data_IF_264040490791
#
_entry.id   IF_264040490791
#
_cell.length_a   1.000
_cell.length_b   1.000
_cell.length_c   1.000
_cell.angle_alpha   90.00
_cell.angle_beta   90.00
_cell.angle_gamma   90.00
#
_symmetry.space_group_name_H-M   'P 1'
#
loop_
_entity.id
_entity.type
_entity.pdbx_description
1 polymer ?
#
# COMPACT_ATOMS: atom_id res chain seq x y z
N UNK A 1 -22.76 33.57 23.61
CA UNK A 1 -21.66 33.90 22.45
C UNK A 1 -20.53 32.97 22.18
N UNK A 2 -21.13 31.98 21.88
CA UNK A 2 -20.15 30.64 21.29
C UNK A 2 -20.16 30.91 19.63
N UNK A 3 -19.45 31.60 19.35
CA UNK A 3 -19.02 31.89 17.61
C UNK A 3 -18.24 30.55 17.44
N UNK A 4 -18.67 29.38 16.91
CA UNK A 4 -18.35 28.42 16.27
C UNK A 4 -17.18 29.33 14.95
N UNK A 5 -16.01 29.56 14.86
CA UNK A 5 -14.91 30.46 14.42
C UNK A 5 -14.75 29.04 13.50
N UNK A 6 -15.17 28.72 12.19
CA UNK A 6 -14.31 28.02 11.25
C UNK A 6 -12.80 27.91 11.50
N UNK A 7 -11.99 26.78 11.94
CA UNK A 7 -10.65 27.10 12.06
C UNK A 7 -10.37 27.52 11.27
N UNK A 8 -8.58 27.90 11.28
CA UNK A 8 -8.18 28.70 9.63
C UNK A 8 -7.58 27.38 9.17
N UNK A 9 -7.59 26.16 9.60
CA UNK A 9 -7.22 24.55 9.09
C UNK A 9 -8.72 24.81 8.29
N UNK A 10 -9.28 24.46 8.40
CA UNK A 10 -11.14 24.29 7.79
C UNK A 10 -11.21 25.22 6.39
N UNK A 11 -10.97 26.23 6.56
CA UNK A 11 -10.73 27.13 5.80
C UNK A 11 -9.99 26.82 4.97
N UNK A 12 -8.26 26.29 4.98
CA UNK A 12 -7.22 26.04 4.09
C UNK A 12 -7.74 25.11 3.56
N UNK A 13 -8.64 24.16 4.10
CA UNK A 13 -9.11 22.61 3.44
C UNK A 13 -9.97 23.13 2.17
N UNK A 14 -10.79 23.75 2.70
CA UNK A 14 -11.93 24.41 1.77
C UNK A 14 -11.04 25.09 0.74
N UNK A 15 -9.93 25.72 0.91
CA UNK A 15 -9.57 26.60 -0.17
C UNK A 15 -8.67 26.27 -1.27
N UNK A 16 -8.19 25.26 -0.72
CA UNK A 16 -7.35 23.69 -1.15
C UNK A 16 -8.06 23.40 -2.69
N UNK A 17 -9.26 22.71 -1.59
CA UNK A 17 -10.87 21.75 -2.70
C UNK A 17 -10.65 23.13 -3.71
N UNK A 18 -11.25 24.45 -3.55
CA UNK A 18 -11.70 25.31 -4.40
C UNK A 18 -10.77 25.52 -5.46
N UNK A 19 -9.28 25.20 -5.10
CA UNK A 19 -8.47 25.76 -6.13
C UNK A 19 -8.14 24.88 -7.29
N UNK A 20 -8.77 23.20 -6.80
CA UNK A 20 -8.40 22.79 -7.92
C UNK A 20 -9.64 22.56 -9.25
N UNK A 21 -9.01 22.68 -10.72
CA UNK A 21 -9.47 23.19 -11.36
C UNK A 21 -10.64 21.75 -11.57
N UNK A 22 -11.82 22.02 -12.64
CA UNK A 22 -12.66 21.44 -12.91
C UNK A 22 -12.30 20.01 -13.22
N UNK A 23 -12.28 18.64 -12.85
CA UNK A 23 -11.74 17.64 -13.88
C UNK A 23 -12.88 17.62 -14.90
N UNK A 24 -12.71 17.78 -16.22
CA UNK A 24 -13.76 17.46 -17.39
C UNK A 24 -14.50 15.74 -16.59
N UNK A 25 -16.01 15.77 -16.44
CA UNK A 25 -16.39 14.68 -16.53
C UNK A 25 -15.98 13.56 -17.55
N UNK A 26 -15.11 12.59 -16.67
CA UNK A 26 -15.51 10.83 -17.26
C UNK A 26 -16.80 10.55 -17.17
N UNK A 27 -17.42 10.58 -17.96
CA UNK A 27 -19.25 9.97 -18.24
C UNK A 27 -18.77 8.81 -17.33
N UNK A 28 -19.57 8.43 -16.64
CA UNK A 28 -19.91 7.22 -16.12
C UNK A 28 -21.26 6.59 -16.87
N UNK A 29 -20.96 5.71 -17.68
CA UNK A 29 -22.50 5.45 -18.03
C UNK A 29 -23.16 4.19 -17.08
N UNK A 30 -23.86 4.77 -16.22
CA UNK A 30 -24.38 3.95 -15.31
C UNK A 30 -25.78 3.12 -16.22
N UNK A 31 -25.27 2.13 -16.48
CA UNK A 31 -25.77 1.00 -16.93
C UNK A 31 -27.09 0.50 -15.46
N UNK A 32 -28.26 2.05 -15.32
CA UNK A 32 -29.15 1.02 -15.02
C UNK A 32 -29.81 -0.44 -15.72
N UNK A 33 -29.34 -1.53 -14.99
CA UNK A 33 -30.03 -2.05 -15.01
C UNK A 33 -31.28 -3.26 -14.22
N UNK A 34 -32.45 -2.08 -14.20
CA UNK A 34 -33.51 -2.08 -14.00
C UNK A 34 -34.06 -3.11 -14.71
N UNK A 35 -34.22 -4.21 -14.68
CA UNK A 35 -34.92 -5.97 -15.35
C UNK A 35 -35.78 -5.69 -14.40
N UNK A 36 -37.26 -5.89 -14.50
CA UNK A 36 -37.68 -6.89 -13.55
C UNK A 36 -37.80 -7.87 -13.83
N UNK A 37 -38.02 -8.69 -12.28
CA UNK A 37 -38.25 -10.12 -12.45
C UNK A 37 -39.40 -10.24 -13.17
N UNK A 38 -39.50 -11.77 -14.59
CA UNK A 38 -40.18 -11.72 -15.41
C UNK A 38 -40.84 -13.09 -14.24
N UNK A 39 -42.41 -12.19 -13.90
CA UNK A 39 -43.75 -13.40 -14.03
C UNK A 39 -43.92 -14.26 -15.03
N UNK A 40 -43.56 -15.63 -14.53
CA UNK A 40 -44.50 -16.48 -15.42
C UNK A 40 -46.10 -16.47 -15.44
N UNK A 41 -46.54 -15.62 -16.33
CA UNK A 41 -47.66 -15.83 -16.74
C UNK A 41 -48.26 -16.10 -18.18
N UNK A 42 -48.14 -16.70 -18.78
CA UNK A 42 -49.19 -17.16 -19.76
C UNK A 42 -48.92 -16.18 -20.84
N UNK A 43 -48.15 -16.22 -21.99
CA UNK A 43 -48.18 -16.26 -23.16
C UNK A 43 -49.04 -17.35 -23.75
N UNK A 44 -49.97 -17.31 -24.18
CA UNK A 44 -50.81 -18.09 -25.02
C UNK A 44 -49.78 -17.79 -26.73
N UNK A 45 -49.05 -18.78 -26.86
CA UNK A 45 -48.81 -18.85 -27.78
C UNK A 45 -50.08 -19.46 -28.99
N UNK A 46 -50.30 -18.53 -30.30
CA UNK A 46 -51.61 -18.73 -30.93
C UNK A 46 -51.14 -20.08 -31.89
N UNK A 47 -52.13 -21.10 -31.38
CA UNK A 47 -52.23 -22.52 -32.08
C UNK A 47 -51.93 -22.33 -33.12
N UNK A 48 -50.82 -22.57 -33.81
CA UNK A 48 -50.43 -21.92 -35.56
C UNK A 48 -51.30 -23.22 -35.96
N UNK A 49 -52.26 -22.60 -36.99
CA UNK A 49 -53.19 -23.87 -37.61
C UNK A 49 -52.36 -24.50 -38.39
N UNK A 50 -52.46 -26.36 -38.35
CA UNK A 50 -51.85 -26.57 -39.04
C UNK A 50 -51.69 -26.74 -41.37
N UNK A 51 -50.50 -26.31 -41.58
CA UNK A 51 -51.17 -25.94 -42.79
C UNK A 51 -50.29 -24.61 -43.94
N UNK A 52 -50.01 -24.05 -42.91
CA UNK A 52 -48.72 -23.05 -43.60
C UNK A 52 -47.27 -23.39 -43.67
N UNK A 53 -46.93 -24.61 -44.57
CA UNK A 53 -45.71 -24.52 -44.80
C UNK A 53 -45.33 -23.01 -46.02
N UNK A 54 -44.66 -22.42 -44.88
CA UNK A 54 -44.31 -21.33 -45.81
C UNK A 54 -42.78 -21.95 -46.54
N UNK A 55 -43.24 -22.31 -47.84
CA UNK A 55 -42.36 -22.71 -48.59
C UNK A 55 -41.53 -21.52 -49.03
N UNK A 56 -39.91 -21.53 -48.50
CA UNK A 56 -39.00 -20.60 -48.13
C UNK A 56 -38.68 -20.71 -50.04
N UNK A 57 -38.78 -19.57 -50.53
CA UNK A 57 -38.54 -19.24 -52.43
C UNK A 57 -37.45 -19.91 -52.36
N UNK A 58 -36.66 -20.68 -53.44
CA UNK A 58 -35.25 -21.15 -53.69
C UNK A 58 -34.45 -19.73 -54.00
N UNK A 59 -34.96 -18.90 -53.96
CA UNK A 59 -34.29 -17.42 -53.53
C UNK A 59 -33.83 -17.46 -52.18
N UNK A 60 -35.05 -17.07 -51.65
CA UNK A 60 -34.62 -17.05 -49.54
C UNK A 60 -33.50 -18.51 -49.18
N UNK A 61 -33.79 -19.54 -49.63
CA UNK A 61 -32.55 -20.65 -49.74
C UNK A 61 -30.99 -19.93 -49.95
N UNK A 62 -30.99 -19.65 -51.21
CA UNK A 62 -29.59 -19.69 -52.24
C UNK A 62 -29.32 -18.27 -51.18
N UNK A 63 -29.72 -17.52 -51.00
CA UNK A 63 -29.23 -15.65 -49.66
C UNK A 63 -29.00 -17.00 -48.55
N UNK A 64 -29.52 -17.81 -48.04
CA UNK A 64 -28.92 -18.41 -46.71
C UNK A 64 -27.97 -19.21 -47.22
N UNK A 65 -27.65 -20.24 -47.62
CA UNK A 65 -26.78 -20.99 -48.42
C UNK A 65 -25.80 -19.99 -48.45
N UNK A 66 -25.64 -18.67 -48.92
CA UNK A 66 -24.97 -17.50 -49.86
C UNK A 66 -23.91 -17.24 -48.08
N UNK A 67 -24.95 -16.58 -47.09
CA UNK A 67 -24.64 -16.19 -45.99
C UNK A 67 -23.78 -17.25 -44.99
N UNK A 68 -24.18 -18.18 -44.62
CA UNK A 68 -23.75 -19.33 -44.33
C UNK A 68 -21.98 -19.52 -44.88
N UNK A 69 -22.44 -19.81 -46.16
CA UNK A 69 -20.45 -19.99 -46.94
C UNK A 69 -19.45 -18.60 -46.47
N UNK A 70 -20.38 -17.26 -46.70
CA UNK A 70 -19.66 -16.05 -45.96
C UNK A 70 -19.03 -16.17 -44.83
N UNK A 71 -20.19 -16.72 -43.43
CA UNK A 71 -19.69 -16.72 -42.19
C UNK A 71 -19.02 -17.98 -42.19
N UNK A 72 -18.99 -19.29 -42.83
CA UNK A 72 -17.81 -20.14 -42.73
C UNK A 72 -16.44 -19.93 -43.34
N UNK A 73 -16.60 -18.97 -44.15
CA UNK A 73 -15.01 -18.19 -44.70
C UNK A 73 -14.14 -17.07 -43.97
N UNK A 74 -15.23 -16.82 -42.79
CA UNK A 74 -14.46 -15.48 -42.00
C UNK A 74 -14.77 -15.85 -40.58
N UNK A 75 -15.05 -17.08 -40.01
CA UNK A 75 -14.96 -17.92 -39.16
C UNK A 75 -13.29 -17.79 -38.47
N UNK A 76 -12.55 -18.77 -39.25
CA UNK A 76 -11.30 -18.78 -39.19
C UNK A 76 -11.01 -17.16 -38.86
N UNK A 77 -10.86 -15.92 -39.85
CA UNK A 77 -10.18 -15.18 -39.43
C UNK A 77 -10.74 -14.39 -38.28
N UNK A 78 -12.07 -14.28 -37.98
CA UNK A 78 -12.10 -13.58 -36.49
C UNK A 78 -11.80 -14.63 -35.32
N UNK A 79 -11.92 -16.14 -35.38
CA UNK A 79 -11.01 -16.81 -34.58
C UNK A 79 -9.59 -16.66 -33.88
N UNK A 80 -9.07 -16.29 -35.60
CA UNK A 80 -7.75 -16.20 -35.19
C UNK A 80 -7.31 -15.26 -34.61
N UNK A 81 -7.81 -13.47 -34.75
CA UNK A 81 -8.25 -12.60 -33.87
C UNK A 81 -8.53 -12.58 -32.84
N UNK A 82 -9.62 -13.31 -32.76
CA UNK A 82 -10.08 -13.64 -30.81
C UNK A 82 -9.01 -14.19 -30.35
N UNK A 83 -8.30 -15.46 -30.51
CA UNK A 83 -7.12 -16.13 -30.05
C UNK A 83 -5.72 -14.80 -29.83
N UNK A 84 -5.89 -13.97 -30.69
CA UNK A 84 -4.36 -13.66 -30.91
C UNK A 84 -5.06 -12.07 -29.49
N UNK A 85 -6.19 -11.58 -29.76
CA UNK A 85 -6.62 -10.81 -28.63
C UNK A 85 -6.35 -11.70 -27.14
N UNK A 86 -6.73 -12.94 -27.21
CA UNK A 86 -7.40 -13.75 -26.06
C UNK A 86 -5.38 -13.74 -25.26
N UNK A 87 -4.38 -13.46 -26.33
CA UNK A 87 -3.30 -13.77 -26.17
C UNK A 87 -2.25 -12.64 -25.36
N UNK A 88 -2.92 -11.44 -26.12
CA UNK A 88 -2.62 -10.14 -25.89
C UNK A 88 -3.07 -9.72 -24.11
N UNK A 89 -4.09 -9.94 -24.17
CA UNK A 89 -4.99 -10.39 -22.80
C UNK A 89 -4.15 -10.90 -22.07
N UNK A 90 -4.04 -11.88 -21.89
CA UNK A 90 -3.41 -13.17 -20.88
C UNK A 90 -2.16 -12.31 -20.53
N UNK A 91 -0.92 -11.95 -21.87
CA UNK A 91 0.04 -11.26 -21.37
C UNK A 91 0.21 -9.62 -20.56
N UNK A 92 -0.91 -8.94 -20.80
CA UNK A 92 -1.20 -8.05 -19.90
C UNK A 92 -1.46 -8.56 -18.58
N UNK A 93 -2.80 -8.97 -18.37
CA UNK A 93 -2.74 -9.82 -17.04
C UNK A 93 -1.57 -10.41 -16.32
N UNK A 94 -1.25 -11.27 -16.65
CA UNK A 94 0.66 -11.63 -16.21
C UNK A 94 1.43 -10.89 -15.97
N UNK A 95 1.70 -9.81 -17.26
CA UNK A 95 2.31 -8.63 -16.69
C UNK A 95 1.95 -7.79 -15.43
N UNK A 96 0.65 -7.15 -15.33
CA UNK A 96 0.11 -7.02 -14.38
C UNK A 96 -0.11 -7.19 -12.92
N UNK A 97 0.12 -8.71 -13.02
CA UNK A 97 -0.03 -9.76 -11.88
C UNK A 97 1.45 -9.96 -11.18
N UNK A 98 2.15 -9.91 -12.50
CA UNK A 98 3.65 -10.36 -12.12
C UNK A 98 4.52 -9.00 -11.84
N UNK A 99 3.67 -7.92 -11.80
CA UNK A 99 4.46 -6.19 -11.18
C UNK A 99 4.03 -6.33 -9.53
N UNK A 100 2.96 -6.98 -9.37
CA UNK A 100 2.17 -7.12 -7.47
C UNK A 100 3.01 -7.50 -6.96
N UNK A 101 3.69 -8.36 -7.53
CA UNK A 101 4.66 -9.31 -6.33
C UNK A 101 6.15 -9.04 -5.75
N UNK A 102 6.71 -9.10 -4.67
CA UNK A 102 8.26 -8.84 -4.32
C UNK A 102 9.05 -9.00 -5.90
N UNK A 103 10.25 -8.32 -6.09
CA UNK A 103 11.06 -8.65 -7.18
C UNK A 103 12.28 -9.54 -6.59
N UNK A 104 12.78 -10.37 -7.96
CA UNK A 104 13.56 -11.37 -7.42
C UNK A 104 14.93 -11.13 -6.70
N UNK A 105 15.41 -9.71 -6.75
CA UNK A 105 16.37 -9.08 -6.41
C UNK A 105 16.15 -8.75 -4.70
N UNK A 106 14.97 -8.24 -4.57
CA UNK A 106 14.68 -8.06 -3.26
C UNK A 106 14.62 -9.91 -2.69
N UNK A 107 14.06 -10.76 -3.07
CA UNK A 107 14.14 -12.23 -2.34
C UNK A 107 15.42 -12.50 -2.24
N UNK A 108 16.28 -12.08 -3.34
CA UNK A 108 17.71 -12.78 -3.08
C UNK A 108 18.23 -12.17 -1.99
N UNK A 109 17.88 -10.42 -1.64
CA UNK A 109 18.47 -10.05 -0.43
C UNK A 109 18.08 -10.26 0.48
N UNK A 110 16.88 -10.98 0.79
CA UNK A 110 16.11 -11.12 1.68
C UNK A 110 16.84 -13.00 2.03
N UNK A 111 16.76 -13.52 1.07
CA UNK A 111 17.28 -14.91 1.12
C UNK A 111 18.95 -15.22 1.92
N UNK A 112 19.96 -14.00 1.26
CA UNK A 112 21.54 -13.60 2.19
C UNK A 112 21.60 -12.94 3.40
N UNK A 113 20.32 -12.47 3.82
CA UNK A 113 19.74 -12.21 5.09
C UNK A 113 19.94 -13.36 5.78
N UNK A 114 18.84 -14.17 5.12
CA UNK A 114 18.28 -15.71 6.65
C UNK A 114 19.40 -16.40 6.31
N UNK A 115 20.22 -16.23 5.72
CA UNK A 115 21.44 -17.32 5.64
C UNK A 115 22.47 -17.03 6.42
N UNK A 116 22.74 -15.97 7.07
CA UNK A 116 23.82 -15.16 7.97
C UNK A 116 23.70 -16.28 9.46
N UNK A 117 24.82 -17.07 10.41
CA UNK A 117 24.69 -17.56 10.67
C UNK A 117 23.99 -16.92 12.37
N UNK A 118 23.04 -17.32 12.77
CA UNK A 118 22.36 -16.87 13.99
C UNK A 118 23.33 -17.70 15.20
N UNK A 119 23.44 -16.30 15.97
CA UNK A 119 23.84 -16.23 17.26
C UNK A 119 22.75 -17.26 18.49
N UNK A 120 22.59 -17.49 18.36
CA UNK A 120 21.18 -18.06 19.40
C UNK A 120 20.90 -19.24 19.59
N UNK A 121 19.60 -19.59 20.49
CA UNK A 121 18.90 -20.78 20.18
C UNK A 121 18.49 -21.05 18.73
N UNK A 122 18.40 -22.68 18.61
CA UNK A 122 18.22 -23.28 17.54
C UNK A 122 16.26 -22.73 17.02
N UNK A 123 15.98 -22.37 16.01
CA UNK A 123 14.25 -22.62 15.84
C UNK A 123 13.34 -23.72 16.58
N UNK A 124 12.39 -23.46 17.00
CA UNK A 124 11.17 -24.95 17.51
C UNK A 124 10.91 -25.49 16.41
N UNK A 125 10.40 -26.32 16.63
CA UNK A 125 9.26 -26.80 15.30
C UNK A 125 8.38 -25.86 15.07
N UNK A 126 8.03 -24.89 16.23
CA UNK A 126 6.35 -24.33 15.26
C UNK A 126 7.43 -22.80 14.16
N UNK A 127 8.93 -22.47 14.49
CA UNK A 127 9.34 -21.91 14.07
C UNK A 127 9.83 -22.35 12.23
N UNK A 128 10.03 -23.34 12.74
CA UNK A 128 10.10 -24.34 11.48
C UNK A 128 8.70 -24.55 10.70
N UNK A 129 7.81 -25.19 11.13
CA UNK A 129 6.24 -25.51 10.38
C UNK A 129 5.55 -23.68 10.10
N UNK A 130 5.89 -22.47 10.34
CA UNK A 130 5.85 -21.34 10.03
C UNK A 130 6.41 -20.72 8.54
N UNK A 131 7.83 -21.71 8.21
CA UNK A 131 8.53 -21.37 7.88
C UNK A 131 8.56 -22.31 6.03
N UNK A 132 7.60 -23.44 6.57
CA UNK A 132 7.26 -23.93 5.01
C UNK A 132 6.66 -23.43 4.07
N UNK A 133 6.87 -23.85 2.99
CA UNK A 133 6.53 -23.17 1.89
C UNK A 133 4.82 -23.56 1.67
N UNK A 134 4.76 -24.45 2.20
CA UNK A 134 3.16 -24.64 1.98
C UNK A 134 2.80 -25.56 3.04
N UNK A 135 1.82 -24.95 4.20
CA UNK A 135 1.52 -25.72 5.44
C UNK A 135 -0.17 -25.50 4.95
N UNK A 136 -0.81 -26.50 5.95
CA UNK A 136 -2.40 -26.35 6.28
C UNK A 136 -2.33 -25.31 7.73
N UNK A 137 -3.90 -25.40 7.68
CA UNK A 137 -4.35 -24.38 9.09
C UNK A 137 -4.19 -25.57 10.39
N UNK A 138 -4.61 -26.69 10.02
CA UNK A 138 -4.42 -28.20 11.22
C UNK A 138 -3.16 -28.65 11.27
N UNK A 139 -2.28 -28.37 10.23
CA UNK A 139 -0.59 -28.80 10.62
C UNK A 139 -0.08 -27.72 11.69
N UNK A 140 -0.17 -26.67 11.25
CA UNK A 140 0.11 -25.02 12.21
C UNK A 140 -0.42 -25.60 14.04
N UNK A 141 -1.95 -25.79 13.83
CA UNK A 141 -2.43 -25.96 15.25
C UNK A 141 -2.18 -27.24 15.95
N UNK A 142 -2.10 -28.39 15.28
CA UNK A 142 -1.57 -29.54 15.65
C UNK A 142 0.21 -29.33 16.49
N UNK A 143 1.24 -28.93 15.67
CA UNK A 143 2.62 -28.45 16.29
C UNK A 143 2.67 -27.59 16.97
N UNK A 144 1.23 -26.31 17.36
CA UNK A 144 1.32 -25.91 18.49
C UNK A 144 0.80 -26.83 19.36
N UNK A 145 -0.02 -27.14 19.28
CA UNK A 145 -1.05 -28.31 20.82
C UNK A 145 0.05 -28.82 20.56
N UNK A 146 0.91 -29.82 20.49
CA UNK A 146 2.13 -30.14 20.70
C UNK A 146 3.29 -29.75 21.94
N UNK A 147 3.75 -27.94 21.77
CA UNK A 147 4.20 -27.24 22.32
C UNK A 147 3.51 -26.01 22.74
N UNK A 148 2.73 -25.60 23.73
CA UNK A 148 2.26 -24.44 23.33
C UNK A 148 2.68 -23.27 23.80
N UNK A 149 4.44 -23.70 24.68
CA UNK A 149 4.94 -22.57 25.16
C UNK A 149 5.89 -21.95 23.83
N UNK A 150 5.82 -22.84 22.50
CA UNK A 150 6.56 -22.18 21.63
C UNK A 150 6.34 -20.96 20.90
N UNK A 151 5.27 -20.39 21.12
CA UNK A 151 4.78 -19.87 20.86
C UNK A 151 5.66 -18.22 21.45
N UNK A 152 6.17 -18.17 22.46
CA UNK A 152 7.24 -17.17 23.16
C UNK A 152 8.68 -17.48 23.47
N UNK A 153 8.88 -18.48 22.46
CA UNK A 153 10.10 -18.70 22.31
C UNK A 153 10.91 -17.99 21.22
N UNK A 154 11.70 -17.53 21.36
CA UNK A 154 12.13 -16.63 20.03
C UNK A 154 13.45 -17.61 19.82
N UNK A 155 13.83 -17.73 18.20
CA UNK A 155 14.67 -18.11 17.76
C UNK A 155 16.07 -17.01 17.63
N UNK A 156 17.78 -18.13 17.12
CA UNK A 156 18.57 -17.19 17.25
C UNK A 156 18.52 -15.93 16.75
N UNK A 157 17.90 -15.14 16.21
CA UNK A 157 17.63 -13.95 15.28
C UNK A 157 16.95 -13.15 16.49
N UNK A 158 16.27 -13.34 17.68
CA UNK A 158 15.43 -12.99 18.27
C UNK A 158 13.45 -13.16 17.79
N UNK A 159 13.44 -13.80 17.07
CA UNK A 159 12.07 -13.70 15.85
C UNK A 159 11.57 -14.55 16.96
N UNK A 160 9.87 -14.20 16.95
CA UNK A 160 8.94 -14.64 17.50
C UNK A 160 8.53 -15.91 16.29
N UNK A 161 7.59 -17.35 16.36
CA UNK A 161 6.64 -17.99 15.39
C UNK A 161 6.13 -16.86 14.50
N UNK A 162 5.76 -15.65 15.19
CA UNK A 162 4.85 -14.51 14.60
C UNK A 162 5.92 -13.48 13.36
N UNK A 163 6.61 -13.23 13.57
CA UNK A 163 7.63 -12.87 12.71
C UNK A 163 7.78 -14.18 11.69
N UNK A 164 7.68 -15.00 11.84
CA UNK A 164 8.35 -15.86 11.24
C UNK A 164 7.17 -16.06 9.56
N UNK A 165 5.71 -15.85 10.01
CA UNK A 165 4.93 -16.18 9.71
C UNK A 165 4.51 -14.62 8.78
N UNK A 166 4.80 -13.61 9.39
CA UNK A 166 5.02 -12.08 8.31
C UNK A 166 5.92 -12.42 7.31
N UNK A 167 7.26 -13.46 7.48
CA UNK A 167 8.01 -13.10 6.29
C UNK A 167 7.70 -14.41 5.40
N UNK A 168 7.15 -15.27 5.80
CA UNK A 168 6.65 -16.42 4.50
C UNK A 168 5.88 -16.13 3.33
N UNK A 169 6.66 -15.27 2.54
CA UNK A 169 6.35 -14.95 1.32
C UNK A 169 5.74 -16.12 0.38
N UNK A 170 5.81 -17.44 0.44
CA UNK A 170 5.65 -18.41 -0.29
C UNK A 170 4.16 -18.62 -0.11
N UNK A 171 3.95 -18.34 1.30
CA UNK A 171 2.02 -18.40 1.35
C UNK A 171 1.83 -17.47 1.15
N UNK A 172 2.29 -16.00 1.60
CA UNK A 172 1.46 -14.65 1.35
C UNK A 172 1.08 -14.57 -0.40
N UNK A 173 1.80 -15.34 -0.69
CA UNK A 173 2.16 -15.15 -2.51
C UNK A 173 0.35 -15.64 -3.01
N UNK A 174 0.06 -16.68 -2.28
CA UNK A 174 -2.01 -17.64 -2.40
C UNK A 174 -2.63 -17.16 -1.49
N UNK A 175 -4.24 -17.10 -2.06
CA UNK A 175 -5.10 -16.27 -1.29
C UNK A 175 -5.51 -17.29 -0.12
N UNK A 176 -5.40 -18.73 -0.65
CA UNK A 176 -5.33 -19.48 0.63
C UNK A 176 -4.30 -19.83 1.42
N UNK A 177 -3.26 -19.49 1.28
CA UNK A 177 -2.06 -19.24 2.33
C UNK A 177 -1.99 -18.17 3.08
N UNK A 178 -2.84 -16.80 2.50
CA UNK A 178 -2.62 -15.59 2.96
C UNK A 178 -4.17 -15.99 4.01
N UNK A 179 -4.98 -16.49 3.61
CA UNK A 179 -6.34 -17.30 4.54
C UNK A 179 -5.50 -17.79 5.93
N UNK A 180 -5.17 -18.95 5.52
CA UNK A 180 -4.08 -19.66 6.43
C UNK A 180 -3.51 -19.08 7.63
N UNK A 181 -2.28 -17.88 6.92
CA UNK A 181 -1.78 -17.25 7.76
C UNK A 181 -2.60 -16.15 8.52
N UNK A 182 -3.41 -15.32 7.82
CA UNK A 182 -3.90 -14.42 9.19
C UNK A 182 -5.01 -15.18 10.03
N UNK A 183 -5.37 -16.25 9.69
CA UNK A 183 -6.14 -16.98 10.66
C UNK A 183 -5.24 -17.49 11.77
N UNK A 184 -4.03 -17.95 11.47
CA UNK A 184 -3.41 -18.50 12.37
C UNK A 184 -2.84 -17.60 13.10
N UNK A 185 -1.59 -16.70 12.68
CA UNK A 185 -1.55 -15.19 13.01
C UNK A 185 -2.70 -14.46 14.06
N UNK A 186 -4.08 -14.58 14.01
CA UNK A 186 -4.60 -14.04 14.79
C UNK A 186 -4.41 -14.51 15.62
N UNK A 187 -4.86 -16.39 16.08
CA UNK A 187 -4.71 -16.84 16.97
C UNK A 187 -3.31 -16.60 17.79
N UNK A 188 -1.98 -16.82 17.09
CA UNK A 188 -0.50 -15.99 18.18
C UNK A 188 -0.63 -14.91 18.62
N UNK A 189 -1.44 -14.02 17.69
CA UNK A 189 -1.64 -12.87 18.71
C UNK A 189 -2.36 -12.76 19.78
N UNK A 190 -3.67 -13.53 19.74
CA UNK A 190 -4.72 -13.33 21.27
C UNK A 190 -3.59 -14.68 22.24
N UNK A 191 -3.31 -14.85 21.59
CA UNK A 191 -2.76 -16.50 22.83
C UNK A 191 -0.93 -15.51 23.37
N UNK A 192 -0.63 -14.47 22.45
CA UNK A 192 0.86 -13.91 23.15
C UNK A 192 1.08 -12.32 22.21
N UNK A 193 0.24 -11.59 22.85
CA UNK A 193 -0.06 -9.92 22.17
C UNK A 193 1.16 -9.26 21.94
N UNK A 194 2.21 -9.65 23.49
CA UNK A 194 3.51 -9.35 23.39
C UNK A 194 4.17 -9.77 22.11
N UNK A 195 4.46 -10.73 21.34
CA UNK A 195 5.31 -10.77 20.08
C UNK A 195 4.78 -10.11 19.02
N UNK A 196 3.78 -9.38 19.01
CA UNK A 196 3.04 -7.97 17.82
C UNK A 196 4.40 -6.96 18.27
N UNK A 197 4.77 -6.97 19.70
CA UNK A 197 5.45 -5.59 19.84
C UNK A 197 6.99 -5.90 20.29
N UNK A 198 7.45 -6.69 19.69
CA UNK A 198 8.46 -7.11 20.21
C UNK A 198 9.69 -7.25 18.61
N UNK A 199 10.69 -6.60 18.48
CA UNK A 199 11.66 -6.04 17.25
C UNK A 199 12.52 -7.57 17.21
N UNK A 200 12.77 -7.95 16.17
CA UNK A 200 14.01 -8.91 16.19
C UNK A 200 15.21 -8.24 16.11
N UNK A 201 16.47 -9.07 15.66
CA UNK A 201 18.12 -8.75 16.16
C UNK A 201 17.98 -7.28 14.76
N UNK A 202 17.22 -7.54 13.84
CA UNK A 202 17.53 -6.82 12.71
C UNK A 202 16.48 -5.45 12.58
N UNK A 203 16.03 -5.50 13.85
CA UNK A 203 14.92 -4.10 14.53
C UNK A 203 13.20 -4.28 14.05
N UNK A 204 12.91 -4.77 13.65
CA UNK A 204 12.08 -5.11 12.98
C UNK A 204 10.57 -5.90 13.54
N UNK A 205 9.44 -5.38 13.68
CA UNK A 205 8.25 -6.21 14.54
C UNK A 205 7.63 -7.31 13.16
N UNK A 206 6.85 -8.29 13.76
CA UNK A 206 6.19 -8.59 12.81
C UNK A 206 5.42 -7.81 11.58
N UNK A 207 5.53 -8.61 10.71
CA UNK A 207 4.69 -7.69 8.99
C UNK A 207 5.51 -6.85 8.43
N UNK A 208 6.18 -5.94 9.59
CA UNK A 208 7.23 -4.69 9.19
C UNK A 208 8.00 -4.62 8.09
N UNK A 209 8.80 -6.27 7.74
CA UNK A 209 9.69 -6.28 6.84
C UNK A 209 9.70 -6.13 5.54
N UNK A 210 8.71 -6.92 4.74
CA UNK A 210 8.23 -6.70 3.80
C UNK A 210 7.83 -5.28 3.17
N UNK A 211 7.38 -4.23 4.01
CA UNK A 211 7.15 -3.17 3.75
C UNK A 211 8.16 -2.22 4.16
N UNK A 212 8.93 -2.50 4.58
CA UNK A 212 10.33 -2.08 4.61
C UNK A 212 11.12 -2.13 3.06
N UNK A 213 10.91 -3.40 2.86
CA UNK A 213 11.75 -3.69 1.62
C UNK A 213 11.03 -3.15 0.60
N UNK A 214 9.62 -3.18 0.67
CA UNK A 214 8.80 -2.61 -0.46
C UNK A 214 9.41 -1.11 -0.56
N UNK A 215 9.19 -0.09 0.59
CA UNK A 215 9.89 1.03 0.21
C UNK A 215 11.19 1.51 -0.28
N UNK A 216 12.16 0.40 0.56
CA UNK A 216 13.66 0.55 -0.21
C UNK A 216 13.05 0.42 -1.99
N UNK A 217 12.77 -0.77 -2.31
CA UNK A 217 12.46 -0.70 -3.53
C UNK A 217 12.04 0.21 -4.02
N UNK A 218 11.04 0.83 -3.69
CA UNK A 218 10.07 2.20 -4.67
C UNK A 218 11.80 3.26 -4.86
N UNK A 219 12.34 3.61 -3.27
CA UNK A 219 13.08 4.36 -3.17
C UNK A 219 14.29 4.51 -4.26
N UNK A 220 14.65 3.04 -4.62
CA UNK A 220 15.84 2.97 -4.59
C UNK A 220 15.90 2.67 -6.44
N UNK A 221 14.47 2.21 -7.04
CA UNK A 221 13.95 2.55 -8.77
C UNK A 221 13.86 3.85 -9.46
N UNK A 222 13.45 5.06 -8.03
CA UNK A 222 13.82 6.08 -8.54
C UNK A 222 14.86 6.79 -8.68
N UNK A 223 15.83 6.44 -8.41
CA UNK A 223 17.55 6.52 -8.50
C UNK A 223 17.90 5.90 -9.56
N UNK A 224 17.71 4.83 -10.27
CA UNK A 224 17.81 4.49 -11.29
C UNK A 224 17.66 4.94 -12.63
N UNK A 225 16.53 5.48 -12.50
CA UNK A 225 15.57 6.01 -13.42
C UNK A 225 16.30 7.46 -14.17
N UNK A 226 16.83 7.96 -12.44
CA UNK A 226 17.54 9.46 -13.37
C UNK A 226 18.90 9.10 -13.23
N UNK A 227 19.85 7.99 -13.34
CA UNK A 227 20.77 7.98 -13.70
C UNK A 227 21.03 7.77 -15.44
N UNK A 228 20.20 6.61 -15.69
CA UNK A 228 20.48 6.24 -17.15
C UNK A 228 19.95 7.78 -18.32
N UNK A 229 18.91 8.47 -17.84
CA UNK A 229 18.92 9.48 -18.94
C UNK A 229 19.83 10.84 -18.56
N UNK A 230 20.73 11.23 -17.62
CA UNK A 230 21.54 11.88 -17.61
C UNK A 230 22.70 11.39 -18.56
N UNK A 231 22.78 10.09 -18.74
CA UNK A 231 23.84 9.32 -19.76
C UNK A 231 24.02 9.89 -20.96
N UNK A 232 22.70 9.90 -21.81
CA UNK A 232 22.44 9.99 -23.53
C UNK A 232 22.09 11.20 -23.53
N UNK A 233 22.70 12.16 -22.90
CA UNK A 233 23.31 13.44 -23.39
C UNK A 233 24.56 13.35 -24.89
N UNK A 234 23.87 13.32 -26.06
CA UNK A 234 24.73 13.61 -27.19
C UNK A 234 25.75 14.09 -27.11
N UNK A 235 26.93 13.57 -26.55
CA UNK A 235 28.46 14.33 -26.93
C UNK A 235 28.34 14.77 -28.19
N UNK A 236 28.47 16.10 -28.11
CA UNK A 236 28.99 16.50 -29.31
C UNK A 236 29.94 16.63 -29.38
N UNK A 237 31.38 15.86 -30.46
CA UNK A 237 32.34 16.15 -30.68
C UNK A 237 32.57 17.43 -30.24
N UNK A 238 33.45 17.27 -29.29
CA UNK A 238 34.56 18.37 -28.73
C UNK A 238 35.72 17.54 -28.91
N UNK A 239 36.63 18.82 -30.18
CA UNK A 239 37.81 18.27 -30.53
C UNK A 239 38.95 18.26 -29.02
N UNK A 240 39.52 17.35 -28.88
CA UNK A 240 40.82 16.87 -28.04
C UNK A 240 41.89 17.93 -28.43
N UNK A 241 41.81 19.47 -27.94
CA UNK A 241 43.48 19.98 -28.18
C UNK A 241 44.29 19.62 -26.67
N UNK A 242 45.36 19.04 -27.30
CA UNK A 242 46.37 18.16 -26.46
C UNK A 242 46.94 19.40 -25.78
N UNK A 243 46.95 19.88 -24.67
CA UNK A 243 47.93 20.86 -24.07
C UNK A 243 48.42 20.63 -22.60
N UNK A 244 49.82 20.60 -22.56
CA UNK A 244 50.22 19.71 -21.79
C UNK A 244 50.30 20.96 -20.25
N UNK A 245 51.00 20.47 -19.50
CA UNK A 245 51.69 20.85 -18.15
C UNK A 245 51.69 22.60 -17.55
N UNK A 246 52.05 22.28 -16.13
CA UNK A 246 52.07 23.21 -14.75
C UNK A 246 51.46 23.69 -14.10
N UNK A 247 50.96 23.41 -12.94
CA UNK A 247 51.48 24.22 -11.91
C UNK A 247 50.58 24.06 -10.43
N UNK A 248 51.03 24.05 -9.00
CA UNK A 248 49.81 23.74 -8.13
C UNK A 248 49.89 25.02 -7.52
N UNK A 249 48.85 25.72 -7.78
CA UNK A 249 48.25 27.37 -6.82
C UNK A 249 47.06 27.35 -6.51
N UNK A 250 46.20 27.21 -5.37
CA UNK A 250 46.24 28.33 -4.28
C UNK A 250 45.34 28.94 -4.78
N UNK A 251 43.92 28.90 -4.70
CA UNK A 251 42.70 29.91 -3.72
C UNK A 251 41.13 29.59 -4.49
N UNK A 252 40.60 28.80 -3.05
CA UNK A 252 38.94 29.04 -2.67
C UNK A 252 38.89 30.70 -2.70
N UNK A 253 38.21 30.90 -3.65
CA UNK A 253 36.85 31.68 -3.44
C UNK A 253 35.95 32.26 -4.74
N UNK A 254 34.94 31.52 -4.29
CA UNK A 254 34.00 32.60 -5.17
C UNK A 254 33.43 33.06 -6.36
N UNK A 255 33.16 31.69 -7.16
CA UNK A 255 32.64 32.27 -8.36
C UNK A 255 30.95 30.97 -8.62
N UNK A 256 30.95 30.29 -8.27
CA UNK A 256 30.39 29.48 -8.55
C UNK A 256 28.59 29.26 -8.00
N UNK A 257 28.68 30.85 -7.56
CA UNK A 257 26.72 31.37 -7.08
C UNK A 257 25.44 31.15 -8.16
N UNK A 258 25.91 31.70 -9.76
CA UNK A 258 24.81 32.42 -10.09
C UNK A 258 24.34 30.80 -11.21
N UNK A 259 24.62 29.66 -11.16
CA UNK A 259 24.02 28.78 -12.14
C UNK A 259 23.51 27.54 -11.33
N UNK A 260 22.90 27.85 -10.00
CA UNK A 260 22.41 26.53 -9.34
C UNK A 260 20.41 26.61 -9.35
N UNK A 261 20.09 27.68 -10.11
CA UNK A 261 18.81 28.16 -9.88
C UNK A 261 17.86 26.82 -10.95
N UNK A 262 18.75 26.94 -12.30
CA UNK A 262 17.95 26.50 -13.66
C UNK A 262 18.40 24.89 -13.39
N UNK A 263 19.54 24.56 -12.95
CA UNK A 263 19.09 23.02 -12.98
C UNK A 263 19.04 22.28 -11.40
N UNK A 264 18.38 22.82 -10.96
CA UNK A 264 17.49 22.07 -9.56
C UNK A 264 16.69 21.78 -9.78
N UNK A 265 15.46 22.10 -10.82
CA UNK A 265 14.14 22.53 -11.25
C UNK A 265 14.02 20.93 -11.98
N UNK A 266 15.03 21.05 -12.89
CA UNK A 266 14.61 19.41 -13.48
C UNK A 266 14.76 18.52 -12.59
N UNK A 267 15.44 18.15 -11.55
CA UNK A 267 15.98 17.21 -10.67
C UNK A 267 14.74 16.71 -10.25
N UNK A 268 13.85 17.82 -9.47
CA UNK A 268 12.59 17.63 -8.85
C UNK A 268 11.58 16.95 -10.11
N UNK A 269 10.94 17.16 -11.29
CA UNK A 269 10.21 16.54 -11.70
C UNK A 269 9.99 15.20 -11.98
N UNK A 270 11.32 14.26 -11.55
CA UNK A 270 11.27 12.66 -11.58
C UNK A 270 10.95 12.12 -9.97
N UNK A 271 10.62 13.33 -8.72
CA UNK A 271 10.47 12.68 -7.76
C UNK A 271 9.30 11.82 -7.17
N UNK A 272 8.26 11.95 -8.13
CA UNK A 272 7.17 11.50 -8.01
C UNK A 272 6.57 10.62 -8.81
N UNK A 273 7.48 9.40 -9.04
CA UNK A 273 6.89 8.29 -10.12
C UNK A 273 5.87 7.17 -9.61
N UNK A 274 5.00 7.16 -10.54
CA UNK A 274 3.89 5.95 -9.83
C UNK A 274 4.32 4.96 -9.12
N UNK A 275 3.71 4.54 -8.46
CA UNK A 275 4.00 3.66 -7.24
C UNK A 275 2.93 2.44 -7.00
N UNK A 276 3.42 1.30 -7.72
CA UNK A 276 2.83 -0.25 -7.45
C UNK A 276 2.84 -0.59 -6.02
N UNK A 277 1.84 -1.21 -5.70
CA UNK A 277 1.97 -1.88 -4.46
C UNK A 277 2.07 -3.56 -4.48
N UNK A 278 2.78 -4.00 -3.52
CA UNK A 278 2.90 -5.49 -3.92
C UNK A 278 1.56 -6.06 -3.15
N UNK A 279 1.15 -7.03 -3.47
CA UNK A 279 0.03 -7.41 -2.74
C UNK A 279 0.46 -8.24 -1.31
N UNK A 280 1.44 -8.58 -1.13
CA UNK A 280 2.31 -9.08 -0.08
C UNK A 280 2.17 -7.95 1.19
N UNK A 281 2.34 -6.52 0.69
CA UNK A 281 2.74 -5.16 1.31
C UNK A 281 0.99 -5.31 1.91
N UNK A 282 0.15 -4.71 1.11
CA UNK A 282 -0.99 -4.86 1.42
C UNK A 282 -1.78 -5.83 2.35
N UNK A 283 -1.18 -7.00 2.35
CA UNK A 283 -1.58 -7.78 3.13
C UNK A 283 -1.00 -7.83 4.69
N UNK A 284 0.62 -7.45 4.72
CA UNK A 284 0.57 -6.85 5.90
C UNK A 284 0.29 -5.45 6.33
N UNK A 285 0.08 -4.74 5.71
CA UNK A 285 -1.01 -3.36 6.47
C UNK A 285 -2.40 -4.00 7.09
N UNK A 286 -2.95 -5.07 6.50
CA UNK A 286 -4.14 -5.43 7.25
C UNK A 286 -4.01 -6.03 8.14
N UNK A 287 -2.93 -6.69 8.41
CA UNK A 287 -2.21 -7.67 9.91
C UNK A 287 -1.53 -6.86 10.54
N UNK A 288 -1.31 -5.73 10.51
CA UNK A 288 -0.89 -4.44 11.25
C UNK A 288 -1.87 -3.90 11.52
N UNK A 289 -3.00 -3.59 11.06
CA UNK A 289 -4.28 -3.29 11.67
C UNK A 289 -5.34 -3.98 12.22
N UNK A 290 -4.86 -5.06 12.02
CA UNK A 290 -5.67 -6.47 12.60
C UNK A 290 -4.76 -6.61 14.40
N UNK A 291 -3.55 -6.62 14.40
CA UNK A 291 -2.82 -6.41 15.65
C UNK A 291 -3.07 -5.16 16.41
N UNK A 292 -3.14 -3.98 15.65
CA UNK A 292 -3.36 -2.59 16.55
C UNK A 292 -5.08 -2.72 17.39
N UNK A 293 -5.73 -3.23 16.57
CA UNK A 293 -7.10 -3.41 16.82
C UNK A 293 -7.02 -4.44 18.05
N UNK A 294 -6.74 -5.52 18.02
CA UNK A 294 -6.17 -6.51 19.06
C UNK A 294 -5.51 -5.81 20.54
N UNK A 295 -4.57 -5.40 20.15
CA UNK A 295 -3.93 -4.51 21.24
C UNK A 295 -4.78 -3.84 21.79
N UNK A 296 -5.49 -2.73 21.33
CA UNK A 296 -6.67 -1.87 21.81
C UNK A 296 -7.40 -2.56 22.42
N UNK A 297 -8.47 -3.59 22.36
CA UNK A 297 -9.24 -4.35 22.70
C UNK A 297 -8.75 -4.87 23.91
N UNK A 298 -6.99 -5.13 24.11
CA UNK A 298 -6.66 -5.87 25.22
C UNK A 298 -6.30 -4.85 26.47
N UNK A 299 -6.20 -3.29 25.93
CA UNK A 299 -5.96 -2.57 26.67
C UNK A 299 -7.00 -1.87 27.62
N UNK A 300 -8.26 -2.53 26.81
CA UNK A 300 -9.44 -2.43 27.33
C UNK A 300 -9.76 -3.31 28.90
N UNK A 301 -9.11 -4.11 28.97
CA UNK A 301 -9.08 -4.86 29.96
C UNK A 301 -8.73 -4.25 31.59
N UNK A 302 -9.15 -4.72 32.29
CA UNK A 302 -9.04 -4.36 33.82
C UNK A 302 -7.32 -4.49 34.68
N UNK A 303 -6.95 -3.59 34.89
CA UNK A 303 -5.35 -3.65 34.90
C UNK A 303 -4.29 -4.88 35.86
N UNK A 304 -5.50 -5.20 36.73
CA UNK A 304 -5.38 -6.57 37.16
C UNK A 304 -4.41 -7.97 36.31
N UNK A 305 -4.95 -8.04 34.77
CA UNK A 305 -4.27 -8.82 34.03
C UNK A 305 -3.33 -8.14 33.14
N UNK A 306 -2.86 -7.54 33.34
CA UNK A 306 -2.01 -6.71 32.65
C UNK A 306 -0.26 -6.92 33.47
N UNK A 307 -0.39 -7.30 34.82
CA UNK A 307 0.93 -7.33 35.22
C UNK A 307 1.48 -8.56 35.34
N UNK A 308 1.10 -9.76 34.35
CA UNK A 308 1.82 -10.90 34.08
C UNK A 308 2.48 -11.35 32.70
N UNK A 309 2.14 -9.99 31.76
CA UNK A 309 2.93 -10.19 30.77
C UNK A 309 4.35 -9.44 30.27
N UNK A 310 4.11 -8.29 31.17
CA UNK A 310 5.26 -7.35 30.81
C UNK A 310 6.35 -7.03 32.27
N UNK A 311 7.58 -7.39 32.49
CA UNK A 311 7.97 -7.44 33.45
C UNK A 311 8.98 -6.30 34.03
N UNK A 312 7.82 -5.06 32.98
CA UNK A 312 8.36 -3.26 32.98
C UNK A 312 7.48 -2.76 34.31
N UNK A 313 7.45 -1.75 34.52
CA UNK A 313 6.76 -0.91 35.27
C UNK A 313 5.44 -0.18 34.88
N UNK A 314 4.69 -0.49 36.18
CA UNK A 314 2.96 -0.73 35.74
C UNK A 314 3.07 1.25 35.18
N UNK A 315 4.03 2.03 35.36
CA UNK A 315 4.10 2.98 34.47
C UNK A 315 4.78 3.68 33.39
N UNK A 316 5.03 2.47 33.19
CA UNK A 316 5.68 2.37 31.34
C UNK A 316 4.92 1.75 30.80
N UNK A 317 3.28 2.06 30.76
CA UNK A 317 2.29 1.65 29.70
C UNK A 317 2.55 2.73 28.16
N UNK A 318 3.75 2.37 27.96
CA UNK A 318 3.90 2.78 26.46
C UNK A 318 2.47 2.57 26.07
N UNK A 319 1.60 3.23 24.83
CA UNK A 319 0.78 2.88 24.27
C UNK A 319 1.14 2.55 23.08
N UNK A 320 0.70 0.56 22.93
CA UNK A 320 1.14 -0.16 22.03
C UNK A 320 1.31 0.59 20.65
N UNK A 321 0.48 1.66 20.07
CA UNK A 321 0.25 2.19 18.95
C UNK A 321 1.78 2.84 19.37
N UNK A 322 2.44 3.82 20.11
CA UNK A 322 3.43 4.66 20.15
C UNK A 322 5.00 3.36 20.19
N UNK A 323 4.77 2.11 20.51
CA UNK A 323 5.88 1.10 20.01
C UNK A 323 6.25 0.83 18.16
N UNK A 324 4.56 0.82 17.79
CA UNK A 324 4.56 0.41 16.43
C UNK A 324 5.56 1.50 15.62
N UNK A 325 4.65 2.45 16.33
CA UNK A 325 5.22 4.09 15.48
C UNK A 325 6.46 3.66 15.68
N UNK A 326 7.45 3.83 16.96
CA UNK A 326 8.78 4.21 17.33
C UNK A 326 9.35 2.90 16.03
N UNK A 327 8.69 1.63 15.88
CA UNK A 327 9.15 0.74 14.94
C UNK A 327 9.50 1.35 13.84
N UNK A 328 8.21 1.85 13.05
CA UNK A 328 8.04 2.58 11.46
C UNK A 328 8.94 4.15 11.83
N UNK A 329 9.22 4.67 12.91
CA UNK A 329 9.88 6.06 12.76
C UNK A 329 10.92 6.65 11.57
N UNK A 330 11.72 5.92 11.53
CA UNK A 330 13.07 6.43 10.50
C UNK A 330 12.56 5.88 9.25
N UNK A 331 11.18 5.51 9.18
CA UNK A 331 10.74 5.38 7.75
C UNK A 331 9.50 5.66 7.32
N UNK A 332 8.69 6.53 8.57
CA UNK A 332 7.35 6.84 8.31
C UNK A 332 6.71 8.01 7.25
N UNK A 333 7.96 9.11 7.28
CA UNK A 333 7.54 10.27 6.38
C UNK A 333 7.80 9.50 4.67
N UNK A 334 8.88 8.40 4.58
CA UNK A 334 8.52 8.09 3.05
C UNK A 334 8.02 6.91 3.14
N UNK A 335 6.88 5.64 3.93
CA UNK A 335 6.03 5.31 4.22
C UNK A 335 4.68 5.97 3.36
N UNK A 336 4.67 7.07 3.94
CA UNK A 336 3.40 8.11 3.87
C UNK A 336 3.70 8.62 2.60
N UNK A 337 4.70 9.14 1.93
CA UNK A 337 4.57 9.51 1.01
C UNK A 337 4.97 8.49 0.19
N UNK A 338 5.27 7.66 -0.12
CA UNK A 338 5.19 6.35 -0.94
C UNK A 338 3.70 5.65 -1.62
N UNK A 339 2.77 5.98 -0.01
CA UNK A 339 1.60 5.09 -0.04
C UNK A 339 0.47 6.06 -0.78
N UNK A 340 0.80 7.31 -0.53
CA UNK A 340 0.07 8.61 -1.37
C UNK A 340 0.86 8.73 -2.93
N UNK A 341 1.69 7.88 -3.51
CA UNK A 341 1.75 7.84 -4.43
C UNK A 341 1.63 6.43 -5.26
N UNK A 342 1.08 5.71 -4.55
CA UNK A 342 0.31 4.67 -4.89
C UNK A 342 -0.85 4.81 -6.10
N UNK A 343 -0.88 4.40 -7.28
CA UNK A 343 -1.88 4.57 -8.57
C UNK A 343 -3.06 4.00 -8.57
N UNK A 344 -3.96 4.98 -8.68
CA UNK A 344 -5.39 4.03 -8.68
C UNK A 344 -5.59 3.41 -9.83
N UNK A 345 -5.08 2.32 -9.70
CA UNK A 345 -5.49 0.68 -10.24
C UNK A 345 -6.55 0.79 -10.68
N UNK A 346 -7.75 1.54 -10.77
CA UNK A 346 -9.43 1.47 -11.05
C UNK A 346 -9.88 0.74 -9.70
N UNK A 347 -9.33 0.17 -8.93
CA UNK A 347 -9.68 -0.56 -7.96
C UNK A 347 -9.62 0.03 -6.33
N UNK A 348 -9.18 1.24 -6.92
CA UNK A 348 -9.14 2.35 -5.59
C UNK A 348 -8.24 1.91 -4.52
N UNK A 349 -6.97 1.18 -5.03
CA UNK A 349 -6.19 0.18 -4.07
C UNK A 349 -5.40 1.34 -3.00
N UNK A 350 -5.22 2.88 -3.23
CA UNK A 350 -4.39 3.74 -2.54
C UNK A 350 -5.23 4.16 -0.75
N UNK A 351 -6.87 4.24 -1.56
CA UNK A 351 -8.09 4.38 -0.75
C UNK A 351 -8.56 3.11 0.09
N UNK A 352 -8.09 1.70 -0.29
CA UNK A 352 -8.48 0.82 0.26
C UNK A 352 -7.55 0.90 1.56
N UNK A 353 -6.17 1.09 1.37
CA UNK A 353 -4.74 1.09 1.76
C UNK A 353 -4.76 2.24 3.29
N UNK A 354 -5.66 3.92 2.92
CA UNK A 354 -5.82 4.46 3.61
C UNK A 354 -6.39 4.44 4.56
N UNK A 355 -7.52 3.77 3.90
CA UNK A 355 -8.66 3.62 5.01
C UNK A 355 -8.63 2.44 6.29
N UNK A 356 -7.22 1.81 6.03
CA UNK A 356 -7.12 0.08 6.79
C UNK A 356 -6.46 1.32 8.11
N UNK A 357 -6.48 0.29 9.19
CA UNK A 357 -6.81 1.08 10.47
C UNK A 357 -5.44 1.89 10.99
N UNK A 358 -4.28 1.04 10.48
CA UNK A 358 -3.32 1.38 10.86
C UNK A 358 -2.79 2.79 10.26
N UNK A 359 -3.32 3.08 8.90
CA UNK A 359 -3.36 4.38 8.51
C UNK A 359 -3.60 5.51 8.61
N UNK A 360 -5.14 5.11 9.38
CA UNK A 360 -6.00 6.15 9.99
C UNK A 360 -5.03 6.32 11.07
N UNK A 361 -4.87 5.60 12.28
CA UNK A 361 -3.91 5.96 13.23
C UNK A 361 -2.67 6.96 12.91
N UNK A 362 -1.82 5.93 12.20
CA UNK A 362 -0.18 6.71 11.48
C UNK A 362 -0.93 7.94 11.27
N UNK A 363 -2.10 8.79 10.36
CA UNK A 363 -2.29 9.92 10.32
C UNK A 363 -2.27 11.10 10.83
N UNK A 364 -2.21 10.48 12.23
CA UNK A 364 -2.54 11.28 13.51
C UNK A 364 -0.65 11.22 14.52
N UNK A 365 -0.26 11.25 13.63
CA UNK A 365 1.63 10.87 13.87
C UNK A 365 1.94 11.62 13.51
N UNK A 366 2.74 12.77 14.49
CA UNK A 366 3.61 14.30 13.89
C UNK A 366 4.91 13.74 12.93
N UNK A 367 5.64 12.89 13.21
CA UNK A 367 6.22 12.19 13.06
C UNK A 367 6.45 11.68 11.60
N UNK A 368 5.07 11.56 10.95
CA UNK A 368 5.13 11.25 9.68
C UNK A 368 5.07 12.39 8.85
N UNK A 369 4.85 13.38 9.21
CA UNK A 369 4.57 14.99 8.57
C UNK A 369 6.60 15.49 8.06
N UNK A 370 6.79 15.75 7.16
CA UNK A 370 8.01 15.72 6.69
C UNK A 370 8.19 16.48 4.95
N UNK A 371 9.36 16.99 4.59
CA UNK A 371 9.07 17.55 3.77
C UNK A 371 8.98 17.02 1.97
N UNK A 372 8.81 16.12 2.34
CA UNK A 372 8.16 15.61 0.74
C UNK A 372 6.82 15.90 0.82
N UNK A 373 5.75 16.36 1.53
CA UNK A 373 4.47 16.86 1.58
C UNK A 373 4.57 18.51 1.13
N UNK A 374 5.74 19.23 1.79
CA UNK A 374 6.12 20.35 0.43
C UNK A 374 6.41 20.49 -0.72
N UNK A 375 7.21 19.21 -1.18
CA UNK A 375 7.80 18.76 -2.32
C UNK A 375 6.62 18.76 -3.03
N UNK A 376 5.62 17.62 -2.58
CA UNK A 376 4.45 17.30 -3.11
C UNK A 376 3.37 18.32 -3.68
N UNK A 377 3.52 19.69 -2.94
CA UNK A 377 2.22 20.74 -3.24
C UNK A 377 3.15 21.56 -4.61
N UNK A 378 4.08 21.30 -4.08
CA UNK A 378 5.02 22.53 -5.22
C UNK A 378 5.23 21.82 -6.53
N UNK A 379 5.12 20.47 -6.63
CA UNK A 379 5.35 20.00 -7.61
C UNK A 379 4.12 19.89 -8.37
N UNK A 380 3.19 20.18 -8.24
CA UNK A 380 1.39 20.42 -8.66
C UNK A 380 0.72 18.83 -9.05
N UNK A 381 -0.08 18.98 -10.42
CA UNK A 381 -0.49 17.84 -11.00
C UNK A 381 -1.05 17.15 -9.81
N UNK A 382 -0.72 15.62 -10.08
CA UNK A 382 -1.23 14.38 -9.34
C UNK A 382 -0.66 14.70 -8.12
N UNK A 383 0.79 14.63 -7.77
CA UNK A 383 1.29 15.06 -6.74
C UNK A 383 1.01 15.81 -5.41
N UNK A 384 0.62 16.91 -6.12
CA UNK A 384 -0.03 18.01 -5.31
C UNK A 384 -1.64 17.49 -4.89
N UNK A 385 -2.43 17.13 -5.71
CA UNK A 385 -3.84 16.60 -5.26
C UNK A 385 -3.61 15.41 -4.05
N UNK A 386 -2.86 14.39 -4.18
CA UNK A 386 -2.54 13.88 -3.39
C UNK A 386 -1.91 14.30 -1.39
N UNK A 387 -1.21 15.27 -1.86
CA UNK A 387 -0.95 16.10 -0.97
C UNK A 387 -1.90 16.70 -0.18
N UNK A 388 -2.82 17.71 -0.68
CA UNK A 388 -4.18 17.72 -0.71
C UNK A 388 -5.14 16.56 0.15
N UNK A 389 -5.29 15.44 -0.33
CA UNK A 389 -5.66 14.58 0.31
C UNK A 389 -4.96 14.38 1.34
N UNK A 390 -4.19 13.97 1.95
CA UNK A 390 -3.51 14.10 3.20
C UNK A 390 -4.12 15.17 3.84
N UNK A 391 -4.00 16.07 3.79
CA UNK A 391 -4.02 17.22 4.30
C UNK A 391 -5.54 17.50 5.16
N UNK A 392 -6.52 16.79 3.75
CA UNK A 392 -7.50 16.83 3.92
C UNK A 392 -8.32 15.13 5.37
N UNK A 393 -7.41 14.58 5.05
CA UNK A 393 -7.65 13.28 5.85
C UNK A 393 -7.06 13.57 7.15
N UNK A 394 -6.21 14.28 7.48
CA UNK A 394 -5.88 14.71 8.72
C UNK A 394 -6.54 16.01 9.54
N UNK A 395 -7.66 16.45 8.52
CA UNK A 395 -8.64 17.22 9.11
C UNK A 395 -10.12 17.06 9.17
N UNK A 396 -10.33 15.62 8.48
CA UNK A 396 -11.56 14.90 8.66
C UNK A 396 -10.96 14.02 9.46
N UNK A 397 -9.77 13.83 10.05
CA UNK A 397 -9.66 12.24 11.04
C UNK A 397 -10.70 12.40 12.40
N UNK A 398 -11.31 11.48 12.68
CA UNK A 398 -11.83 11.89 14.38
C UNK A 398 -11.37 10.66 14.99
N UNK A 399 -12.32 10.57 16.35
CA UNK A 399 -11.68 10.22 17.17
C UNK A 399 -12.03 8.98 17.34
N UNK A 400 -12.89 8.02 16.27
CA UNK A 400 -12.88 6.61 16.24
C UNK A 400 -11.14 6.18 15.14
N UNK A 401 -11.20 6.93 14.16
CA UNK A 401 -9.74 7.13 13.84
C UNK A 401 -8.89 6.74 14.64
N UNK A 402 -8.48 7.69 15.67
CA UNK A 402 -7.27 7.69 16.71
C UNK A 402 -7.68 6.77 17.91
N UNK A 403 -9.08 5.95 18.29
CA UNK A 403 -9.40 4.98 19.18
C UNK A 403 -9.62 3.30 18.52
N UNK A 404 -9.64 3.37 17.21
CA UNK A 404 -10.22 2.27 16.32
C UNK A 404 -10.83 1.56 16.52
N UNK A 405 -12.00 2.17 16.99
CA UNK A 405 -13.88 2.47 16.89
C UNK A 405 -14.12 1.14 17.76
N UNK A 406 -13.14 0.49 18.35
CA UNK A 406 -13.33 -0.12 19.33
C UNK A 406 -14.18 0.32 20.96
N UNK A 407 -15.21 0.35 20.93
CA UNK A 407 -15.84 0.93 22.40
C UNK A 407 -16.17 2.33 22.48
N UNK A 408 -17.03 3.25 23.30
CA UNK A 408 -17.14 4.18 23.48
C UNK A 408 -15.83 4.97 24.10
N UNK A 409 -15.37 6.51 23.27
CA UNK A 409 -14.53 7.02 23.88
C UNK A 409 -14.19 7.41 25.11
N UNK A 410 -13.37 7.43 25.89
CA UNK A 410 -13.00 7.76 27.29
C UNK A 410 -13.36 9.89 27.10
N UNK A 411 -13.27 10.40 28.07
CA UNK A 411 -12.86 11.88 28.01
C UNK A 411 -11.34 12.58 28.00
N UNK A 412 -10.57 10.98 28.37
CA UNK A 412 -9.02 11.18 28.05
C UNK A 412 -8.47 10.89 26.83
N UNK A 413 -9.16 10.10 25.92
CA UNK A 413 -8.95 9.93 24.55
C UNK A 413 -9.35 10.99 23.43
N UNK A 414 -10.35 12.26 24.02
CA UNK A 414 -10.87 13.14 23.45
C UNK A 414 -9.66 14.20 23.94
N UNK A 415 -9.25 14.23 24.46
CA UNK A 415 -8.10 15.39 25.41
C UNK A 415 -6.99 14.89 24.11
N UNK A 416 -6.35 13.51 23.98
CA UNK A 416 -5.31 13.31 23.72
C UNK A 416 -5.49 13.41 22.16
N UNK A 417 -6.13 12.89 21.21
CA UNK A 417 -6.95 13.09 20.00
C UNK A 417 -6.61 14.41 19.97
N UNK A 418 -7.26 15.60 20.42
CA UNK A 418 -7.57 16.99 19.95
C UNK A 418 -5.74 17.45 20.36
N UNK A 419 -5.01 17.18 21.66
CA UNK A 419 -3.83 17.20 21.55
C UNK A 419 -2.58 16.74 20.34
N UNK A 420 -2.48 15.80 19.89
CA UNK A 420 -2.06 14.72 19.05
C UNK A 420 -2.33 15.30 17.65
N UNK A 421 -3.79 15.75 16.97
CA UNK A 421 -4.15 16.97 16.74
C UNK A 421 -3.48 18.02 15.55
N UNK A 422 -3.89 18.59 16.84
CA UNK A 422 -2.90 19.95 16.88
C UNK A 422 -1.39 20.06 16.58
N UNK A 423 -0.75 18.83 17.25
CA UNK A 423 0.75 18.75 17.13
C UNK A 423 1.07 18.22 15.50
N UNK A 424 0.47 17.65 14.93
CA UNK A 424 0.25 17.02 13.66
C UNK A 424 -0.25 18.99 12.60
N UNK A 425 -0.78 19.28 13.17
CA UNK A 425 -1.10 20.84 12.31
C UNK A 425 0.05 21.89 12.56
N UNK A 426 0.62 21.77 13.97
CA UNK A 426 1.88 22.83 14.25
C UNK A 426 2.78 21.89 13.67
N UNK A 427 3.33 20.70 13.68
CA UNK A 427 4.22 20.47 12.57
C UNK A 427 3.87 20.97 10.87
N UNK A 428 2.95 20.78 10.61
CA UNK A 428 2.10 21.00 8.98
C UNK A 428 2.44 22.21 8.88
N UNK A 429 2.10 23.46 9.83
CA UNK A 429 2.58 24.77 9.80
C UNK A 429 3.95 25.13 9.82
N UNK A 430 4.86 24.28 10.51
CA UNK A 430 6.36 24.39 10.67
C UNK A 430 6.84 23.92 9.06
N UNK A 431 6.45 23.85 8.18
CA UNK A 431 6.83 23.09 6.98
C UNK A 431 7.70 24.44 6.57
N UNK A 432 8.83 24.46 5.82
CA UNK A 432 9.15 25.39 4.91
C UNK A 432 8.43 25.56 3.56
N UNK A 433 7.93 26.66 3.05
CA UNK A 433 7.43 26.90 1.85
C UNK A 433 5.51 26.75 2.34
N UNK A 434 5.22 25.90 2.96
CA UNK A 434 3.99 25.44 2.90
C UNK A 434 3.00 26.71 2.95
N UNK A 435 2.77 27.67 3.82
CA UNK A 435 2.22 28.85 3.59
C UNK A 435 2.16 29.64 2.25
N UNK A 436 3.40 29.87 1.96
CA UNK A 436 3.36 30.12 0.78
C UNK A 436 2.59 29.52 -0.69
N UNK A 437 2.09 28.31 -0.72
CA UNK A 437 1.35 27.33 -1.05
C UNK A 437 -0.10 27.60 -0.87
N UNK A 438 -0.32 27.37 0.66
CA UNK A 438 -1.92 27.78 1.25
C UNK A 438 -2.27 29.69 0.55
N UNK A 439 -1.29 30.51 1.05
CA UNK A 439 -1.90 31.74 0.49
C UNK A 439 -1.65 32.52 -1.38
#
# INVERSE_FOLDING_TARGET
NGGGGVSFMDAVAMAAVASTPPVKNQATIQIENTAPPATEEGLQVPEMAPGHERHLTPESIAIAKKFAGDLKEKRPVVQKSLSKQKAIFRKVLAATAAKRNIPDKVKVARYATQMASPSGPPPTPLHTMCARRRVTLDELFDCLGDNPGAIKVKDGRGRYPLHILGDNEAMITSSTGRETLTAFAGHLINEFPGAALVKDSDGFLPFCRIIADWIDWVNEEGKQKQTTESSTSPEGHRHKSNFYDQGPQSKFADSSRRNWVGISMNRSLKKFSRVEIWEETEWCFSMLSTELDILARNDALPTFQRIRVTGSNPHDTRDSRTVLVESLIGRLPQLMQTVFLVDDDGQDTRQRVLDMVVFQRLLLCPHMVGSWLTDMLNHGGVPANRAVDFLWRVSHSTIDDFTGGFGAAHTSDWEGFRSTREEVFTTIGGLKGIVSFIL
#
